data_IF_864518871658
#
_entry.id   IF_864518871658
#
_cell.length_a   1.000
_cell.length_b   1.000
_cell.length_c   1.000
_cell.angle_alpha   90.00
_cell.angle_beta   90.00
_cell.angle_gamma   90.00
#
_symmetry.space_group_name_H-M   'P 1'
#
loop_
_entity.id
_entity.type
_entity.pdbx_description
1 polymer ?
#
# COMPACT_ATOMS: atom_id res chain seq x y z
N UNK A 1 6.76 -23.76 3.71
CA UNK A 1 6.29 -24.38 2.38
C UNK A 1 5.71 -23.89 1.49
N UNK A 2 5.47 -24.14 0.52
CA UNK A 2 5.03 -24.09 -0.93
C UNK A 2 5.78 -22.16 -1.27
N UNK A 3 7.02 -22.20 -2.05
CA UNK A 3 7.29 -21.45 -2.69
C UNK A 3 5.68 -21.47 -3.87
N UNK A 4 5.43 -20.01 -3.59
CA UNK A 4 4.48 -20.12 -4.76
C UNK A 4 5.71 -19.16 -5.74
N UNK A 5 5.79 -20.66 -6.84
CA UNK A 5 7.03 -19.93 -7.70
C UNK A 5 6.34 -19.16 -9.19
N UNK A 6 7.03 -18.25 -9.56
CA UNK A 6 6.47 -17.78 -10.57
C UNK A 6 6.01 -18.20 -11.83
N UNK A 7 6.16 -19.64 -11.58
CA UNK A 7 4.80 -21.16 -12.75
C UNK A 7 3.87 -20.66 -12.61
N UNK A 8 3.43 -20.15 -11.31
CA UNK A 8 1.76 -20.31 -10.76
C UNK A 8 1.17 -19.34 -11.82
N UNK A 9 2.00 -18.73 -12.13
CA UNK A 9 1.18 -16.83 -13.00
C UNK A 9 1.22 -17.12 -14.48
N UNK A 10 1.69 -18.44 -15.01
CA UNK A 10 1.87 -18.40 -16.49
C UNK A 10 0.71 -18.86 -17.26
N UNK A 11 -0.59 -19.57 -16.57
CA UNK A 11 -1.30 -20.37 -17.06
C UNK A 11 -2.27 -19.50 -17.47
N UNK A 12 -2.17 -18.24 -16.94
CA UNK A 12 -3.67 -17.08 -17.85
C UNK A 12 -3.43 -16.25 -19.14
N UNK A 13 -2.03 -16.81 -19.45
CA UNK A 13 -2.06 -15.55 -20.98
C UNK A 13 -2.19 -14.61 -21.19
N UNK A 14 -2.24 -13.77 -20.20
CA UNK A 14 -2.10 -12.18 -20.02
C UNK A 14 -0.87 -11.60 -19.37
N UNK A 15 -0.20 -11.13 -20.26
CA UNK A 15 1.38 -11.17 -19.91
C UNK A 15 1.07 -9.82 -19.08
N UNK A 16 1.19 -9.66 -18.24
CA UNK A 16 1.13 -8.32 -17.36
C UNK A 16 2.48 -7.17 -17.87
N UNK A 17 1.92 -6.38 -18.43
CA UNK A 17 3.26 -5.28 -18.42
C UNK A 17 4.03 -5.42 -18.40
N UNK A 18 5.04 -5.40 -18.19
CA UNK A 18 6.68 -5.23 -17.95
C UNK A 18 7.29 -4.11 -17.27
N UNK A 19 6.76 -3.20 -18.07
CA UNK A 19 6.92 -1.75 -17.39
C UNK A 19 5.75 -1.27 -17.08
N UNK A 20 5.11 -0.85 -15.72
CA UNK A 20 4.70 0.13 -15.39
C UNK A 20 5.21 1.33 -14.93
N UNK A 21 4.49 2.78 -16.05
CA UNK A 21 4.80 4.01 -15.83
C UNK A 21 5.22 4.42 -14.72
N UNK A 22 7.00 5.07 -14.30
CA UNK A 22 7.15 5.95 -12.91
C UNK A 22 6.00 7.00 -13.02
N UNK A 23 6.25 7.37 -11.56
CA UNK A 23 5.67 8.65 -11.23
C UNK A 23 6.91 9.20 -10.76
N UNK A 24 7.65 9.95 -12.18
CA UNK A 24 9.26 10.84 -12.48
C UNK A 24 8.79 12.41 -11.49
N UNK A 25 7.73 12.55 -10.49
CA UNK A 25 7.80 13.79 -9.99
C UNK A 25 8.40 13.90 -8.49
N UNK A 26 8.55 12.35 -8.23
CA UNK A 26 8.58 11.97 -6.86
C UNK A 26 10.19 12.74 -6.85
N UNK A 27 11.33 12.91 -6.27
CA UNK A 27 12.28 13.46 -5.81
C UNK A 27 13.18 11.73 -5.51
N UNK A 28 14.72 11.21 -6.21
CA UNK A 28 14.82 9.93 -5.55
C UNK A 28 15.22 9.79 -4.42
N UNK A 29 16.01 10.84 -3.72
CA UNK A 29 16.40 11.54 -2.67
C UNK A 29 15.18 11.38 -1.43
N UNK A 30 14.02 11.33 -1.56
CA UNK A 30 12.69 11.05 -1.08
C UNK A 30 12.49 9.77 -0.25
N UNK A 31 13.46 8.77 -1.39
CA UNK A 31 13.38 7.36 -0.77
C UNK A 31 11.17 6.87 -1.15
N UNK A 32 11.10 7.67 -1.93
CA UNK A 32 9.27 7.56 -2.65
C UNK A 32 9.60 6.94 -3.52
N UNK A 33 8.89 5.72 -4.12
CA UNK A 33 9.21 5.46 -5.55
C UNK A 33 7.27 5.34 -5.26
N UNK A 34 7.09 5.96 -6.80
CA UNK A 34 5.33 5.54 -7.54
C UNK A 34 5.82 4.94 -8.83
N UNK A 35 4.31 4.28 -9.32
CA UNK A 35 4.13 3.53 -10.46
C UNK A 35 2.63 3.82 -10.90
N UNK A 36 2.67 3.88 -11.77
CA UNK A 36 0.94 3.25 -12.71
C UNK A 36 0.81 2.65 -12.26
N UNK A 37 -0.58 1.94 -11.71
CA UNK A 37 -1.32 0.60 -12.57
C UNK A 37 -2.64 1.14 -13.62
N UNK A 38 -2.96 0.09 -13.82
CA UNK A 38 -4.42 0.63 -15.07
C UNK A 38 -5.33 0.57 -14.66
N UNK A 39 -5.74 1.82 -14.88
CA UNK A 39 -7.61 2.36 -14.76
C UNK A 39 -7.99 1.33 -14.32
N UNK A 40 -8.36 0.83 -15.19
CA UNK A 40 -9.44 -0.59 -15.36
C UNK A 40 -9.28 -1.24 -14.18
N UNK A 41 -8.15 -1.56 -13.49
CA UNK A 41 -7.70 -2.51 -12.36
C UNK A 41 -8.22 -1.42 -11.21
N UNK A 42 -8.02 -0.47 -11.10
CA UNK A 42 -8.58 0.24 -10.17
C UNK A 42 -10.27 0.30 -9.94
N UNK A 43 -10.92 0.77 -11.05
CA UNK A 43 -12.04 0.49 -10.97
C UNK A 43 -12.83 -0.83 -10.54
N UNK A 44 -12.36 -1.77 -10.89
CA UNK A 44 -12.47 -3.40 -10.66
C UNK A 44 -12.58 -3.31 -9.29
N UNK A 45 -11.31 -2.73 -8.48
CA UNK A 45 -11.16 -2.81 -7.06
C UNK A 45 -12.02 -2.16 -6.30
N UNK A 46 -12.52 -1.01 -6.68
CA UNK A 46 -13.82 -0.23 -6.27
C UNK A 46 -14.97 -1.44 -6.06
N UNK A 47 -15.21 -1.82 -7.66
CA UNK A 47 -16.38 -2.74 -7.85
C UNK A 47 -16.38 -4.09 -6.75
N UNK A 48 -14.92 -4.48 -6.07
CA UNK A 48 -15.02 -5.19 -5.27
C UNK A 48 -15.22 -5.11 -4.03
N UNK A 49 -14.34 -3.66 -3.64
CA UNK A 49 -15.14 -3.29 -2.21
C UNK A 49 -16.68 -3.10 -2.19
N UNK A 50 -17.18 -2.54 -2.56
CA UNK A 50 -18.59 -2.53 -2.55
C UNK A 50 -19.45 -4.02 -2.73
N UNK A 51 -18.82 -4.67 -3.77
CA UNK A 51 -19.99 -6.05 -3.38
C UNK A 51 -19.32 -6.58 -2.03
N UNK A 52 -18.71 -6.19 -1.36
CA UNK A 52 -17.94 -6.82 0.33
C UNK A 52 -18.41 -6.44 1.27
N UNK A 53 -19.38 -5.52 1.05
CA UNK A 53 -20.18 -4.19 1.98
C UNK A 53 -20.59 -4.78 3.38
N UNK A 54 -20.77 -6.00 3.67
CA UNK A 54 -21.37 -6.74 4.50
C UNK A 54 -20.05 -6.88 5.56
N UNK A 55 -18.69 -6.88 4.99
CA UNK A 55 -17.58 -6.98 5.71
C UNK A 55 -17.09 -5.58 6.22
N UNK A 56 -17.50 -4.76 5.59
CA UNK A 56 -17.33 -3.55 6.10
C UNK A 56 -16.99 -3.08 7.44
N UNK A 57 -15.88 -1.97 7.89
CA UNK A 57 -15.50 -2.05 9.46
C UNK A 57 -15.24 -0.61 9.71
N UNK A 58 -15.93 0.09 10.50
CA UNK A 58 -14.89 1.89 10.77
C UNK A 58 -13.63 1.27 11.00
N UNK A 59 -12.87 2.39 10.53
CA UNK A 59 -11.38 2.35 10.39
C UNK A 59 -11.23 2.30 11.73
N UNK A 60 -9.84 1.75 12.08
CA UNK A 60 -9.47 1.66 13.55
C UNK A 60 -7.72 2.38 13.50
N UNK A 61 -8.03 3.06 14.60
CA UNK A 61 -6.03 3.00 14.99
C UNK A 61 -5.13 1.60 14.96
N UNK A 62 -3.59 1.91 15.13
CA UNK A 62 -3.14 0.83 15.35
C UNK A 62 -3.35 0.27 16.78
N UNK A 63 -4.15 0.98 18.06
CA UNK A 63 -4.39 0.74 19.07
C UNK A 63 -5.38 0.03 19.29
N UNK A 64 -6.13 -0.52 18.09
CA UNK A 64 -7.54 -0.73 18.06
C UNK A 64 -8.90 -0.46 18.13
N UNK A 65 -8.81 1.11 18.26
CA UNK A 65 -9.70 2.12 18.67
C UNK A 65 -10.37 3.27 17.60
N UNK A 66 -11.58 2.99 17.68
CA UNK A 66 -12.41 3.84 16.76
C UNK A 66 -12.11 5.88 17.20
N UNK A 67 -10.90 6.83 16.14
CA UNK A 67 -11.28 7.49 16.69
C UNK A 67 -11.39 8.46 15.52
N UNK A 68 -12.51 9.12 15.11
CA UNK A 68 -13.03 9.51 13.50
C UNK A 68 -11.96 10.79 13.66
N UNK A 69 -11.33 11.82 15.05
CA UNK A 69 -11.00 12.84 14.69
C UNK A 69 -9.34 12.75 14.14
N UNK A 70 -9.03 11.21 13.88
CA UNK A 70 -7.60 10.77 13.58
C UNK A 70 -7.87 10.47 12.45
N UNK A 71 -8.22 8.92 12.09
CA UNK A 71 -9.01 8.45 11.00
C UNK A 71 -10.36 7.92 11.05
N UNK A 72 -10.85 8.96 9.70
CA UNK A 72 -12.50 8.58 9.53
C UNK A 72 -12.87 7.60 7.98
N UNK A 73 -12.58 6.80 7.82
CA UNK A 73 -12.99 5.55 6.79
C UNK A 73 -13.76 4.72 7.27
N UNK A 74 -14.40 4.00 6.31
CA UNK A 74 -14.85 2.64 6.00
C UNK A 74 -13.50 1.52 5.64
N UNK A 75 -12.96 0.68 6.28
CA UNK A 75 -12.04 -0.10 5.85
C UNK A 75 -12.53 -1.83 5.63
N UNK A 76 -12.17 -2.37 4.34
CA UNK A 76 -12.29 -3.72 4.05
C UNK A 76 -10.98 -4.46 4.23
N UNK A 77 -10.87 -5.21 5.24
CA UNK A 77 -9.10 -5.91 5.78
C UNK A 77 -9.79 -6.68 4.49
N UNK A 78 -8.25 -7.19 3.52
CA UNK A 78 -7.80 -8.07 2.92
C UNK A 78 -6.89 -9.28 3.40
N UNK A 79 -7.29 -10.46 3.82
CA UNK A 79 -5.96 -11.05 4.05
C UNK A 79 -5.26 -11.84 2.68
N UNK A 80 -3.98 -12.20 3.47
CA UNK A 80 -2.85 -12.43 2.26
C UNK A 80 -3.33 -13.57 1.84
N UNK A 81 -4.35 -14.74 2.10
CA UNK A 81 -4.48 -15.99 1.97
C UNK A 81 -5.95 -15.60 0.42
N UNK A 82 -6.69 -14.73 0.64
CA UNK A 82 -7.59 -14.23 -0.23
C UNK A 82 -6.77 -14.25 -1.55
N UNK A 83 -7.31 -15.43 -2.83
CA UNK A 83 -7.17 -15.45 -3.87
C UNK A 83 -7.98 -15.06 -5.12
N UNK A 84 -9.43 -14.27 -4.31
CA UNK A 84 -10.48 -13.80 -5.61
C UNK A 84 -10.19 -12.99 -6.50
N UNK A 85 -10.34 -12.85 -7.54
CA UNK A 85 -10.50 -11.80 -8.80
C UNK A 85 -11.31 -10.50 -7.75
N UNK A 86 -10.73 -8.88 -8.12
CA UNK A 86 -9.34 -9.16 -8.65
C UNK A 86 -8.34 -8.74 -7.65
N UNK A 87 -8.16 -9.00 -6.90
CA UNK A 87 -7.48 -9.37 -5.64
C UNK A 87 -5.85 -9.82 -6.02
N UNK A 88 -6.01 -11.18 -6.32
CA UNK A 88 -4.34 -11.71 -7.09
C UNK A 88 -4.03 -11.09 -8.51
N UNK A 89 -4.75 -10.17 -9.00
CA UNK A 89 -4.59 -10.10 -9.76
C UNK A 89 -3.78 -8.36 -9.61
N UNK A 90 -3.97 -7.49 -8.63
CA UNK A 90 -3.96 -6.41 -7.67
C UNK A 90 -2.35 -6.55 -7.24
N UNK A 91 -1.76 -7.87 -6.65
CA UNK A 91 -1.19 -8.13 -5.71
C UNK A 91 0.03 -8.49 -7.18
N UNK A 92 -0.30 -9.03 -8.06
CA UNK A 92 0.74 -8.84 -9.28
C UNK A 92 1.71 -7.76 -9.36
N UNK A 93 0.57 -6.84 -9.68
CA UNK A 93 1.04 -5.38 -10.32
C UNK A 93 1.78 -4.87 -8.82
N UNK A 94 1.29 -5.02 -7.55
CA UNK A 94 2.30 -4.66 -6.20
C UNK A 94 3.21 -4.96 -6.26
N UNK A 95 3.47 -6.54 -6.44
CA UNK A 95 4.90 -6.66 -6.86
C UNK A 95 5.98 -6.48 -7.68
N UNK A 96 5.32 -6.10 -9.04
CA UNK A 96 5.90 -5.05 -10.06
C UNK A 96 6.54 -3.90 -9.59
N UNK A 97 6.02 -3.22 -8.61
CA UNK A 97 6.16 -1.57 -8.19
C UNK A 97 6.91 -2.28 -7.20
N UNK A 98 6.70 -3.26 -6.01
CA UNK A 98 8.10 -3.61 -4.94
C UNK A 98 9.61 -3.97 -5.55
N UNK A 99 9.26 -4.71 -7.05
CA UNK A 99 10.63 -5.27 -7.66
C UNK A 99 11.12 -3.85 -8.47
N UNK A 100 10.17 -3.17 -8.90
CA UNK A 100 10.98 -1.34 -9.30
C UNK A 100 11.39 -0.60 -8.07
N UNK A 101 10.70 -0.81 -6.70
CA UNK A 101 11.26 0.11 -6.00
C UNK A 101 13.01 -0.49 -5.24
N UNK A 102 12.77 -1.98 -5.36
CA UNK A 102 14.36 -2.58 -5.21
C UNK A 102 15.05 -2.21 -6.31
N UNK A 103 14.49 -2.18 -7.43
CA UNK A 103 15.63 -1.77 -8.02
C UNK A 103 16.20 -0.25 -8.38
N UNK A 104 15.19 0.69 -7.68
CA UNK A 104 15.69 1.62 -7.57
C UNK A 104 16.52 2.23 -6.28
N UNK A 105 16.05 1.58 -5.02
CA UNK A 105 16.52 1.92 -3.78
C UNK A 105 17.51 0.22 -3.34
N UNK A 106 18.25 0.18 -4.11
CA UNK A 106 19.09 -1.36 -4.11
C UNK A 106 19.25 -2.02 -2.68
N UNK A 107 19.39 -0.83 -1.88
CA UNK A 107 19.47 -0.84 -0.25
C UNK A 107 18.22 -2.60 0.26
N UNK A 108 17.22 -1.32 -0.44
CA UNK A 108 16.01 -2.21 0.46
C UNK A 108 15.82 -3.61 0.49
N UNK A 109 16.57 -4.10 -0.38
CA UNK A 109 16.75 -6.13 -0.82
C UNK A 109 17.64 -6.37 -0.42
N UNK A 110 18.81 -5.30 0.23
CA UNK A 110 19.41 -6.02 0.50
C UNK A 110 19.37 -5.71 2.56
N UNK A 111 18.33 -5.96 3.06
CA UNK A 111 17.62 -6.75 4.52
C UNK A 111 17.45 -7.90 4.75
N UNK A 112 17.11 -7.70 6.24
CA UNK A 112 16.40 -9.43 5.86
C UNK A 112 15.29 -9.52 5.13
N UNK A 113 14.57 -10.57 4.58
CA UNK A 113 13.58 -11.04 3.78
C UNK A 113 12.23 -10.62 4.79
N UNK A 114 11.31 -10.15 3.62
CA UNK A 114 10.11 -9.20 4.09
C UNK A 114 8.97 -9.65 2.98
N UNK A 115 7.76 -9.85 3.59
CA UNK A 115 6.93 -10.51 2.72
C UNK A 115 5.36 -9.23 2.81
N UNK A 116 4.89 -9.41 1.94
CA UNK A 116 3.10 -8.96 2.08
C UNK A 116 2.32 -9.30 3.34
N UNK A 117 1.96 -8.62 3.93
CA UNK A 117 0.55 -8.79 5.03
C UNK A 117 -0.39 -8.53 5.07
N UNK A 118 -1.56 -8.22 5.59
CA UNK A 118 -2.71 -8.42 5.42
C UNK A 118 -3.14 -6.82 5.34
N UNK A 119 -3.93 -6.33 4.51
CA UNK A 119 -3.81 -5.19 4.11
C UNK A 119 -5.35 -4.08 4.29
N UNK A 120 -5.07 -3.09 4.31
CA UNK A 120 -6.70 -2.53 4.23
C UNK A 120 -7.05 -1.82 2.73
N UNK A 121 -8.49 -1.87 2.26
CA UNK A 121 -9.43 -1.30 1.67
C UNK A 121 -9.77 -0.31 2.27
N UNK A 122 -9.48 1.30 2.09
CA UNK A 122 -10.40 1.94 2.56
C UNK A 122 -11.05 3.14 2.43
N UNK A 123 -12.11 3.50 2.35
CA UNK A 123 -13.04 4.41 1.88
C UNK A 123 -13.29 5.59 2.63
N UNK A 124 -13.46 6.75 2.28
CA UNK A 124 -12.99 8.08 2.63
C UNK A 124 -13.81 8.88 2.06
N UNK A 125 -15.70 9.12 2.56
CA UNK A 125 -16.14 10.18 2.46
C UNK A 125 -15.81 11.37 2.55
N UNK A 126 -16.42 12.47 1.91
CA UNK A 126 -16.01 13.85 2.35
C UNK A 126 -15.63 14.61 3.73
N UNK A 127 -14.82 15.06 3.56
CA UNK A 127 -14.01 15.19 4.99
C UNK A 127 -13.56 13.96 6.02
N UNK A 128 -13.82 13.01 5.51
CA UNK A 128 -13.04 11.64 5.73
C UNK A 128 -11.68 11.79 5.90
N UNK A 129 -10.44 11.03 6.39
CA UNK A 129 -9.39 11.26 5.83
C UNK A 129 -8.34 10.30 7.02
N UNK A 130 -7.11 10.35 7.20
CA UNK A 130 -5.96 9.86 8.31
C UNK A 130 -5.15 11.50 8.70
N UNK A 131 -5.92 11.79 9.48
CA UNK A 131 -5.87 13.16 10.01
C UNK A 131 -4.63 13.96 10.44
N UNK A 132 -3.85 13.22 11.28
CA UNK A 132 -2.96 13.21 11.81
C UNK A 132 -1.47 13.00 11.49
N UNK A 133 -0.52 13.63 11.57
CA UNK A 133 1.09 13.00 11.31
C UNK A 133 1.24 11.42 11.89
N UNK A 134 1.85 10.86 11.30
CA UNK A 134 1.99 9.17 11.69
C UNK A 134 2.90 8.81 10.76
N UNK A 135 3.78 7.33 10.71
CA UNK A 135 4.45 6.82 10.78
C UNK A 135 3.98 4.94 10.92
N UNK A 136 4.06 4.00 10.17
CA UNK A 136 3.81 3.06 10.10
C UNK A 136 4.40 1.73 11.46
N UNK A 137 5.99 2.39 11.14
CA UNK A 137 6.58 1.55 12.49
C UNK A 137 6.57 2.27 13.54
N UNK A 138 5.37 2.63 13.94
CA UNK A 138 5.55 3.72 15.36
C UNK A 138 5.44 3.17 16.49
N UNK A 139 5.36 1.61 17.19
CA UNK A 139 5.25 1.33 18.09
C UNK A 139 5.85 -0.53 18.26
N UNK A 140 6.44 -1.32 19.15
CA UNK A 140 6.47 -2.31 19.38
C UNK A 140 5.74 -3.71 18.26
N UNK A 141 4.64 -3.20 18.20
CA UNK A 141 3.84 -3.74 17.42
C UNK A 141 3.96 -4.03 15.97
N UNK A 142 4.26 -2.95 15.82
CA UNK A 142 4.49 -2.53 14.35
C UNK A 142 6.01 -2.67 14.16
N UNK A 143 6.57 -3.04 14.74
CA UNK A 143 8.56 -3.29 14.59
C UNK A 143 8.89 -3.97 13.23
N UNK A 144 8.02 -4.85 12.78
CA UNK A 144 8.14 -5.86 11.84
C UNK A 144 8.30 -4.99 10.65
N UNK A 145 7.51 -3.71 10.63
CA UNK A 145 7.38 -2.78 8.99
C UNK A 145 8.34 -2.52 8.42
N UNK A 146 8.48 -3.03 7.53
CA UNK A 146 9.80 -2.55 6.68
C UNK A 146 9.63 -0.94 5.56
N UNK A 147 8.62 -1.82 4.78
CA UNK A 147 8.16 -0.93 3.52
C UNK A 147 6.66 -0.50 4.36
N UNK A 148 6.26 0.74 3.41
CA UNK A 148 4.41 0.86 3.55
C UNK A 148 4.46 1.44 1.93
N UNK A 149 3.03 0.69 1.58
CA UNK A 149 2.48 1.01 0.19
C UNK A 149 1.35 1.27 0.28
N UNK A 150 0.62 2.34 -0.73
CA UNK A 150 -0.60 2.98 -0.76
C UNK A 150 -0.59 2.96 -2.69
N UNK A 151 -1.79 2.54 -3.10
CA UNK A 151 -2.70 2.41 -4.14
C UNK A 151 -3.80 3.69 -3.98
N UNK A 152 -3.81 4.72 -4.70
CA UNK A 152 -4.95 5.48 -4.56
C UNK A 152 -6.14 4.69 -6.37
N UNK A 153 -7.55 4.34 -5.96
CA UNK A 153 -7.86 3.73 -6.93
C UNK A 153 -9.10 5.16 -7.81
N UNK A 154 -8.91 6.22 -7.32
CA UNK A 154 -9.51 7.38 -7.86
C UNK A 154 -8.89 8.69 -8.17
N UNK A 155 -9.22 9.57 -8.66
CA UNK A 155 -8.71 10.68 -8.80
C UNK A 155 -9.28 11.41 -7.80
N UNK A 156 -8.52 11.88 -7.13
CA UNK A 156 -9.23 13.50 -6.19
C UNK A 156 -8.38 14.47 -6.08
N UNK A 157 -9.15 15.62 -6.19
CA UNK A 157 -8.60 16.87 -5.88
C UNK A 157 -8.51 17.53 -4.81
N UNK A 158 -6.77 17.64 -4.28
CA UNK A 158 -6.31 17.65 -2.91
C UNK A 158 -6.72 16.84 -1.89
N UNK A 159 -6.77 15.02 -2.76
CA UNK A 159 -6.95 14.87 -1.29
C UNK A 159 -5.58 13.49 -1.32
N UNK A 160 -4.79 13.75 -1.75
CA UNK A 160 -3.24 12.75 -1.62
C UNK A 160 -2.97 12.83 -0.58
N UNK A 161 -1.34 12.41 -0.36
CA UNK A 161 -0.74 12.26 1.00
C UNK A 161 0.31 13.52 0.93
N UNK A 162 0.49 13.99 2.03
CA UNK A 162 1.81 14.71 2.29
C UNK A 162 2.64 14.43 3.72
N UNK A 163 3.56 14.16 3.05
CA UNK A 163 5.20 13.47 4.21
C UNK A 163 5.68 15.15 4.33
N UNK A 164 6.07 14.85 5.75
CA UNK A 164 6.45 16.07 6.68
C UNK A 164 8.35 16.08 6.62
N UNK A 165 8.54 15.23 6.73
CA UNK A 165 10.42 15.25 6.36
C UNK A 165 10.97 15.65 5.11
N UNK A 166 10.00 14.72 3.39
CA UNK A 166 10.17 15.06 2.25
C UNK A 166 10.07 16.42 2.49
N UNK A 167 9.22 17.34 2.54
CA UNK A 167 8.28 18.57 2.31
C UNK A 167 7.86 17.91 0.59
N UNK A 168 7.13 16.91 0.44
CA UNK A 168 6.90 15.92 -0.61
C UNK A 168 4.62 15.87 -0.42
N UNK A 169 4.14 16.82 -1.44
CA UNK A 169 2.80 16.01 -1.45
C UNK A 169 2.59 15.45 -2.87
N UNK A 170 1.87 14.19 -2.63
CA UNK A 170 1.22 13.78 -3.69
C UNK A 170 0.49 13.97 -3.90
N UNK A 171 -0.33 13.88 -5.00
CA UNK A 171 -2.18 14.29 -5.92
C UNK A 171 -2.40 12.95 -5.56
N UNK A 172 -3.83 12.69 -5.25
CA UNK A 172 -4.60 11.14 -5.28
C UNK A 172 -4.77 11.06 -7.08
N UNK A 173 -3.73 10.66 -7.64
CA UNK A 173 -4.31 9.89 -9.30
C UNK A 173 -4.35 8.66 -9.23
N UNK A 174 -5.49 7.96 -9.98
CA UNK A 174 -6.38 6.60 -10.43
C UNK A 174 -4.91 6.13 -10.87
N UNK A 175 -4.77 5.02 -9.74
CA UNK A 175 -3.75 3.81 -10.52
C UNK A 175 -2.07 4.37 -9.31
N UNK A 176 -1.96 5.39 -9.27
CA UNK A 176 -0.73 5.83 -8.54
C UNK A 176 -0.51 4.56 -7.05
N UNK A 177 0.49 4.00 -7.11
CA UNK A 177 0.78 2.95 -6.13
C UNK A 177 2.35 4.13 -5.98
N UNK A 178 2.55 4.07 -4.57
CA UNK A 178 3.51 4.62 -4.05
C UNK A 178 4.17 3.73 -2.91
N UNK A 179 5.04 3.36 -3.05
CA UNK A 179 6.40 2.80 -2.06
C UNK A 179 6.99 3.41 -0.65
N UNK A 180 7.47 2.89 0.32
CA UNK A 180 8.08 4.32 1.14
C UNK A 180 8.53 2.92 2.26
N UNK A 181 9.63 3.87 2.80
CA UNK A 181 10.44 2.98 4.23
C UNK A 181 9.21 3.32 5.60
N UNK A 182 8.68 2.18 5.75
CA UNK A 182 7.57 2.47 7.56
C UNK A 182 8.33 3.63 8.26
N UNK A 183 9.40 3.76 8.62
CA UNK A 183 9.75 4.85 9.61
C UNK A 183 9.69 5.98 9.81
N UNK A 184 9.91 6.52 11.35
CA UNK A 184 9.75 8.11 11.35
C UNK A 184 9.92 8.82 10.54
N UNK A 185 10.80 8.56 9.62
CA UNK A 185 11.59 9.46 8.75
C UNK A 185 10.65 9.85 7.77
N UNK A 186 9.70 8.81 7.22
CA UNK A 186 8.72 9.12 6.58
C UNK A 186 7.39 9.41 7.31
N UNK A 187 7.19 10.07 7.85
CA UNK A 187 5.88 11.16 9.10
C UNK A 187 5.48 11.29 8.22
N UNK A 188 3.70 10.73 7.85
CA UNK A 188 2.71 11.16 6.65
C UNK A 188 1.23 11.62 6.91
N UNK A 189 1.06 11.95 6.54
CA UNK A 189 -0.81 12.05 6.31
C UNK A 189 -1.26 12.30 5.26
N UNK A 190 -2.95 12.26 5.53
CA UNK A 190 -3.85 12.24 4.18
C UNK A 190 -4.15 13.57 4.42
N UNK A 191 -4.24 13.88 2.94
CA UNK A 191 -4.70 15.42 3.01
C UNK A 191 -6.60 14.92 2.79
N UNK A 192 -7.26 15.64 3.47
CA UNK A 192 -8.85 15.83 3.61
C UNK A 192 -9.27 16.51 2.24
N UNK A 193 -10.27 15.93 1.42
CA UNK A 193 -10.88 16.30 0.55
C UNK A 193 -12.34 16.24 1.06
N UNK A 194 -13.02 17.19 -0.40
CA UNK A 194 -14.34 17.07 0.09
C UNK A 194 -15.32 16.31 -1.55
N UNK A 195 -14.22 15.42 -2.00
CA UNK A 195 -14.71 14.22 -3.02
C UNK A 195 -14.43 12.87 -2.00
N UNK A 196 -15.15 11.71 -2.52
CA UNK A 196 -14.93 10.22 -1.92
C UNK A 196 -13.52 9.94 -2.33
N UNK A 197 -12.91 9.29 -1.79
CA UNK A 197 -11.42 8.44 -1.75
C UNK A 197 -11.59 7.18 -1.77
N UNK A 198 -10.57 6.58 -2.10
CA UNK A 198 -10.61 4.69 -2.12
C UNK A 198 -9.21 5.14 -1.98
N UNK A 199 -8.70 4.31 -1.02
CA UNK A 199 -7.27 3.96 -1.29
C UNK A 199 -6.80 2.27 -1.03
N UNK A 200 -6.07 1.46 -1.45
CA UNK A 200 -5.86 0.45 -0.83
C UNK A 200 -4.15 0.59 -0.16
N UNK A 201 -4.01 0.45 1.52
CA UNK A 201 -2.44 0.65 2.07
C UNK A 201 -2.51 -0.75 2.88
N UNK A 202 -0.98 -1.21 3.09
CA UNK A 202 -0.65 -1.89 3.46
C UNK A 202 0.55 -2.04 3.96
N UNK A 203 1.49 -3.27 4.53
CA UNK A 203 3.24 -3.31 4.65
C UNK A 203 3.31 -4.15 4.17
N UNK A 204 4.23 -3.91 3.57
CA UNK A 204 5.89 -4.88 3.95
C UNK A 204 6.79 -5.69 5.29
N UNK A 205 6.17 -6.33 5.72
CA UNK A 205 6.67 -7.02 6.85
C UNK A 205 8.13 -8.46 7.12
N UNK A 206 9.16 -7.77 8.44
CA UNK A 206 10.09 -8.81 8.44
C UNK A 206 9.09 -10.19 7.92
N UNK A 207 9.73 -11.54 7.65
CA UNK A 207 9.69 -12.73 7.82
C UNK A 207 10.22 -13.49 9.02
N UNK A 208 9.83 -13.38 10.02
CA UNK A 208 10.68 -14.47 11.46
C UNK A 208 9.94 -15.74 10.81
N UNK A 209 11.19 -16.40 10.14
CA UNK A 209 11.31 -17.60 9.81
C UNK A 209 12.66 -17.75 11.22
N UNK A 210 11.86 -19.07 11.67
CA UNK A 210 12.52 -19.70 12.89
C UNK A 210 14.16 -20.10 12.62
N UNK A 211 14.70 -19.95 11.04
CA UNK A 211 15.96 -20.25 10.68
C UNK A 211 16.36 -19.10 10.41
N UNK A 212 16.30 -18.29 10.11
CA UNK A 212 17.48 -16.86 10.34
C UNK A 212 18.61 -16.62 11.19
N UNK A 213 19.05 -17.82 11.92
CA UNK A 213 20.34 -17.99 12.65
C UNK A 213 21.31 -17.63 11.42
N UNK A 214 22.08 -16.77 10.95
CA UNK A 214 22.65 -16.35 10.46
C UNK A 214 24.10 -17.16 10.91
N UNK A 215 24.40 -18.47 10.20
CA UNK A 215 25.69 -18.83 10.83
C UNK A 215 27.28 -17.48 10.82
N UNK A 216 27.72 -17.84 11.98
CA UNK A 216 28.90 -16.89 12.49
C UNK A 216 30.07 -17.22 11.61
#
# INVERSE_FOLDING_TARGET
>A
MSNISAEAYQTTGEMYPNDLKECTVIPIESFIGGWYLPKDMCNELIDYFWKNKDHHREGVLGSGTVKKTVKDSMDLKIATNNFDYPIFKFRAYLQQCLDNYVKKYKRAGMVCRYDLTDYNFQYYKPDGGFKTWHCERGSPKSADRVLAFQLYLNDVNNGGTEFEFQKLKLNAEQGLCTIWPADWTHTHRGIVAQEDKYIITGWFEYITTRESVIPK
#
